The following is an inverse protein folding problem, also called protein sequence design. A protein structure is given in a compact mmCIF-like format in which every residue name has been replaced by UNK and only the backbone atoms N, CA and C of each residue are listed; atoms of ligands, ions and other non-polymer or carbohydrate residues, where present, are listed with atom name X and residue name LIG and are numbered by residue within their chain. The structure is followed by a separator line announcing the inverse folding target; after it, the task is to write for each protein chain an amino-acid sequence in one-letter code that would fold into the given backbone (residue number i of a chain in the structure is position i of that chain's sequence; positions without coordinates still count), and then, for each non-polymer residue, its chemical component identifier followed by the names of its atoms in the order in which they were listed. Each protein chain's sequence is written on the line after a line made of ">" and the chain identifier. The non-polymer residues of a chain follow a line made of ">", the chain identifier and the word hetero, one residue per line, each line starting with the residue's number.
data_IF_424447253916
#
_entry.id   IF_424447253916
#
_cell.length_a   1.000
_cell.length_b   1.000
_cell.length_c   1.000
_cell.angle_alpha   90.00
_cell.angle_beta   90.00
_cell.angle_gamma   90.00
#
_symmetry.space_group_name_H-M   'P 1'
#
loop_
_entity.id
_entity.type
_entity.pdbx_description
1 polymer ?
#
# COMPACT_ATOMS: atom_id res chain seq x y z
N UNK A 1 61.21 11.75 -12.10
CA UNK A 1 59.83 11.82 -12.53
C UNK A 1 59.34 12.71 -10.85
N UNK A 2 59.51 13.96 -10.77
CA UNK A 2 59.34 15.14 -11.48
C UNK A 2 57.46 15.40 -11.77
N UNK A 3 57.36 15.68 -10.72
CA UNK A 3 56.16 17.27 -10.86
C UNK A 3 55.21 17.64 -11.22
N UNK A 4 53.95 18.47 -11.22
CA UNK A 4 53.25 19.07 -10.12
C UNK A 4 51.90 19.62 -9.92
N UNK A 5 51.79 19.89 -8.77
CA UNK A 5 50.31 21.15 -9.05
C UNK A 5 50.42 22.18 -10.03
N UNK A 6 49.40 22.17 -10.44
CA UNK A 6 49.20 23.55 -10.76
C UNK A 6 47.45 23.34 -12.14
N UNK A 7 46.12 24.09 -11.65
CA UNK A 7 46.01 25.72 -11.28
C UNK A 7 46.41 26.08 -12.87
N UNK A 8 44.94 26.13 -13.63
CA UNK A 8 44.65 26.71 -15.02
C UNK A 8 42.99 26.45 -14.70
N UNK A 9 42.44 26.93 -15.02
CA UNK A 9 42.11 28.63 -15.72
C UNK A 9 40.91 29.42 -15.39
N UNK A 10 40.54 30.28 -14.88
CA UNK A 10 39.06 30.82 -14.51
C UNK A 10 39.35 30.60 -16.54
N UNK A 11 37.63 30.84 -16.80
CA UNK A 11 36.26 31.24 -18.04
C UNK A 11 36.40 30.93 -19.27
N UNK A 12 35.42 29.75 -19.13
CA UNK A 12 34.12 30.03 -20.38
C UNK A 12 32.80 29.73 -19.82
N UNK A 13 31.99 30.89 -19.14
CA UNK A 13 30.45 30.51 -19.37
C UNK A 13 30.30 30.99 -20.89
N UNK A 14 29.25 31.06 -21.73
CA UNK A 14 28.58 31.21 -22.89
C UNK A 14 28.97 30.33 -23.89
N UNK A 15 28.31 29.07 -23.97
CA UNK A 15 26.43 29.18 -25.22
C UNK A 15 25.90 28.30 -25.55
N UNK A 16 24.97 28.08 -26.19
CA UNK A 16 24.07 26.86 -26.32
C UNK A 16 23.36 25.54 -25.89
N UNK A 17 22.89 25.08 -25.50
CA UNK A 17 22.31 23.74 -25.32
C UNK A 17 20.83 23.52 -24.38
N UNK A 18 19.69 24.05 -24.43
CA UNK A 18 18.63 24.33 -23.68
C UNK A 18 17.93 22.83 -23.70
N UNK A 19 18.80 21.55 -23.18
CA UNK A 19 17.83 20.36 -22.58
C UNK A 19 16.43 20.79 -22.08
N UNK A 20 15.58 20.40 -23.01
CA UNK A 20 14.07 20.58 -22.13
C UNK A 20 14.19 19.52 -21.51
N UNK A 21 14.33 19.53 -19.88
CA UNK A 21 13.85 18.62 -18.68
C UNK A 21 12.22 18.33 -19.26
N UNK A 22 11.93 17.51 -19.91
CA UNK A 22 11.06 16.29 -20.26
C UNK A 22 10.17 15.97 -18.20
N UNK A 23 9.60 17.29 -17.79
CA UNK A 23 8.84 17.05 -16.61
C UNK A 23 8.20 15.38 -16.77
N UNK A 24 8.85 14.52 -16.14
CA UNK A 24 7.72 13.46 -15.79
C UNK A 24 7.31 13.68 -14.91
N UNK A 25 5.66 13.78 -15.10
CA UNK A 25 4.73 13.79 -14.37
C UNK A 25 4.82 13.18 -13.52
N UNK A 26 4.69 13.56 -11.97
CA UNK A 26 4.74 12.41 -10.44
C UNK A 26 3.41 11.64 -11.01
N UNK A 27 3.55 10.47 -11.03
CA UNK A 27 2.36 9.07 -11.26
C UNK A 27 1.92 9.37 -9.95
N UNK A 28 0.98 10.07 -9.49
CA UNK A 28 0.02 9.88 -8.20
C UNK A 28 -0.55 8.41 -8.27
N UNK A 29 0.00 8.23 -7.10
CA UNK A 29 -0.49 6.29 -6.45
C UNK A 29 -1.82 6.82 -6.83
N UNK A 30 -2.20 5.96 -7.41
CA UNK A 30 -3.69 5.66 -7.94
C UNK A 30 -4.52 5.61 -6.56
N UNK A 31 -5.30 6.52 -6.34
CA UNK A 31 -5.84 6.66 -4.96
C UNK A 31 -7.26 6.35 -6.43
N UNK A 32 -7.96 5.06 -6.41
CA UNK A 32 -9.04 4.38 -6.82
C UNK A 32 -10.04 5.17 -5.99
N UNK A 33 -11.00 5.87 -6.86
CA UNK A 33 -12.07 7.35 -6.03
C UNK A 33 -12.65 6.21 -5.41
N UNK A 34 -13.51 6.51 -3.99
CA UNK A 34 -14.25 6.36 -3.37
C UNK A 34 -15.19 5.62 -3.86
N UNK A 35 -15.44 4.19 -3.63
CA UNK A 35 -16.82 3.87 -4.39
C UNK A 35 -18.00 4.03 -3.94
N UNK A 36 -18.08 5.33 -4.56
CA UNK A 36 -19.48 5.54 -3.65
C UNK A 36 -20.76 5.27 -4.18
N UNK A 37 -21.43 4.55 -3.61
CA UNK A 37 -23.00 3.61 -3.59
C UNK A 37 -23.47 4.26 -4.80
N UNK A 38 -23.57 3.44 -6.13
CA UNK A 38 -24.79 4.10 -6.76
C UNK A 38 -25.84 4.16 -6.31
N UNK A 39 -26.77 4.81 -6.41
CA UNK A 39 -28.29 5.38 -6.08
C UNK A 39 -29.15 3.96 -6.10
N UNK A 40 -28.97 3.40 -4.91
CA UNK A 40 -29.81 2.17 -4.77
C UNK A 40 -28.98 0.79 -4.53
N UNK A 41 -27.92 0.85 -4.25
CA UNK A 41 -26.99 0.05 -4.02
C UNK A 41 -27.14 -0.40 -2.74
N UNK A 42 -26.54 -1.84 -2.03
CA UNK A 42 -26.10 -2.12 -0.57
C UNK A 42 -24.72 -1.08 -0.38
N UNK A 43 -24.45 -0.31 0.62
CA UNK A 43 -22.96 0.14 0.90
C UNK A 43 -22.09 -1.05 1.16
N UNK A 44 -20.96 -0.89 0.50
CA UNK A 44 -20.08 -1.95 0.17
C UNK A 44 -19.36 -2.08 1.96
N UNK A 45 -19.16 -3.42 2.37
CA UNK A 45 -18.78 -3.77 4.00
C UNK A 45 -17.51 -2.93 4.06
N UNK A 46 -17.40 -2.01 4.68
CA UNK A 46 -16.25 -1.74 5.14
C UNK A 46 -15.02 -2.82 6.36
N UNK A 47 -13.96 -3.12 5.42
CA UNK A 47 -13.18 -4.23 6.14
C UNK A 47 -11.79 -3.65 6.55
N UNK A 48 -11.01 -3.78 7.72
CA UNK A 48 -9.89 -4.01 8.51
C UNK A 48 -9.32 -5.32 8.07
N UNK A 49 -7.86 -5.27 7.35
CA UNK A 49 -7.28 -6.20 7.26
C UNK A 49 -6.00 -6.12 8.07
N UNK A 50 -5.89 -7.61 9.22
CA UNK A 50 -4.83 -7.14 10.02
C UNK A 50 -3.54 -8.19 9.81
N UNK A 51 -2.34 -8.09 9.78
CA UNK A 51 -1.54 -9.04 9.42
C UNK A 51 -0.43 -9.06 10.58
N UNK A 52 -0.42 -10.23 11.25
CA UNK A 52 -0.24 -10.29 12.54
C UNK A 52 1.47 -11.84 12.07
N UNK A 53 2.36 -11.28 12.15
CA UNK A 53 3.45 -11.94 12.34
C UNK A 53 3.59 -12.57 10.55
N UNK A 54 2.67 -12.29 9.59
CA UNK A 54 2.01 -12.63 8.15
C UNK A 54 2.14 -11.66 7.20
N UNK A 55 3.36 -11.84 6.46
CA UNK A 55 3.75 -10.63 5.05
C UNK A 55 2.21 -10.86 4.43
N UNK A 56 2.01 -9.15 4.34
CA UNK A 56 0.48 -8.82 4.06
C UNK A 56 0.92 -8.00 2.82
N UNK A 57 0.63 -8.17 1.46
CA UNK A 57 0.58 -7.49 0.45
C UNK A 57 -0.92 -6.45 0.80
N UNK A 58 -0.53 -5.07 1.00
CA UNK A 58 -2.10 -4.00 1.03
C UNK A 58 -2.38 -3.70 -0.01
N UNK A 59 -1.62 -3.62 -1.09
CA UNK A 59 -1.84 -2.98 -2.52
C UNK A 59 -2.46 -3.89 -3.26
N UNK A 60 -1.79 -5.75 -2.91
CA UNK A 60 -2.46 -6.78 -3.70
C UNK A 60 -4.26 -6.89 -3.02
N UNK A 61 -4.53 -6.75 -2.18
CA UNK A 61 -5.74 -6.52 -1.09
C UNK A 61 -6.87 -5.89 -1.78
N UNK A 62 -6.05 -4.36 -1.76
CA UNK A 62 -6.58 -3.23 -2.59
C UNK A 62 -7.24 -3.10 -3.93
N UNK A 63 -6.48 -3.94 -5.15
CA UNK A 63 -6.91 -4.28 -6.32
C UNK A 63 -7.16 -5.17 -6.27
N UNK A 64 -7.36 -6.74 -5.92
CA UNK A 64 -7.74 -7.80 -6.52
C UNK A 64 -9.11 -7.84 -5.53
N UNK A 65 -9.41 -7.67 -4.07
CA UNK A 65 -10.56 -7.39 -3.69
C UNK A 65 -11.32 -5.93 -3.45
N UNK A 66 -11.42 -6.08 -4.35
CA UNK A 66 -12.59 -4.36 -4.89
C UNK A 66 -13.97 -4.27 -4.97
N UNK A 67 -14.56 -5.50 -4.23
CA UNK A 67 -15.84 -5.62 -3.69
C UNK A 67 -16.43 -4.97 -2.21
N UNK A 68 -14.57 -4.77 -1.58
CA UNK A 68 -15.41 -3.98 -0.03
C UNK A 68 -14.63 -2.71 -0.18
N UNK A 69 -14.99 -2.33 1.12
CA UNK A 69 -14.39 -0.62 1.06
C UNK A 69 -13.44 -1.05 2.62
N UNK A 70 -12.01 -0.84 1.62
CA UNK A 70 -10.87 -1.02 3.00
C UNK A 70 -10.28 0.04 3.82
N UNK A 71 -10.60 -0.09 5.00
CA UNK A 71 -10.38 1.08 5.33
C UNK A 71 -9.13 0.66 6.36
N UNK A 72 -8.28 1.55 7.07
CA UNK A 72 -7.24 1.51 7.69
C UNK A 72 -6.97 1.56 9.24
N UNK A 73 -8.11 1.72 9.49
CA UNK A 73 -8.57 1.77 11.22
C UNK A 73 -9.42 0.71 11.62
N UNK A 74 -9.40 0.18 12.51
CA UNK A 74 -9.86 -1.04 13.36
C UNK A 74 -11.35 -0.43 13.48
N UNK A 75 -11.57 0.47 14.31
CA UNK A 75 -12.43 1.52 14.36
C UNK A 75 -13.51 2.05 13.62
N UNK A 76 -13.06 1.83 12.42
CA UNK A 76 -13.94 2.22 11.19
C UNK A 76 -14.49 0.69 10.28
N UNK A 77 -13.95 0.23 10.79
CA UNK A 77 -14.65 -1.23 10.11
C UNK A 77 -15.71 -1.88 10.87
N UNK A 78 -16.68 -2.66 10.26
CA UNK A 78 -17.54 -3.66 9.90
C UNK A 78 -17.40 -4.85 10.27
N UNK A 79 -16.04 -5.12 9.25
CA UNK A 79 -15.32 -6.31 9.60
C UNK A 79 -13.69 -6.88 9.97
N UNK A 80 -13.25 -7.13 11.29
CA UNK A 80 -11.73 -7.47 10.90
C UNK A 80 -11.11 -8.73 10.76
N UNK A 81 -10.68 -8.58 9.63
CA UNK A 81 -10.21 -9.77 8.77
C UNK A 81 -8.36 -9.76 9.54
N UNK A 82 -8.22 -11.10 10.86
CA UNK A 82 -6.86 -11.31 11.32
C UNK A 82 -6.23 -12.44 10.35
N UNK A 83 -5.20 -11.96 10.26
CA UNK A 83 -4.08 -13.22 9.55
C UNK A 83 -2.74 -13.40 10.35
N UNK A 84 -3.14 -14.55 10.82
CA UNK A 84 -1.82 -14.96 11.76
C UNK A 84 -0.93 -15.70 10.89
N UNK A 85 0.46 -15.94 11.15
CA UNK A 85 1.45 -16.61 10.55
C UNK A 85 2.25 -17.46 11.83
N UNK A 86 2.31 -18.62 12.23
CA UNK A 86 3.00 -19.40 13.19
C UNK A 86 4.13 -20.21 12.46
N UNK A 87 5.17 -20.44 12.78
CA UNK A 87 5.97 -21.32 12.51
C UNK A 87 6.14 -22.87 12.81
N UNK A 88 5.96 -24.13 11.65
CA UNK A 88 5.85 -24.98 12.29
C UNK A 88 6.81 -26.20 12.58
N UNK A 89 7.25 -26.90 13.13
CA UNK A 89 8.22 -27.92 13.76
C UNK A 89 9.35 -28.15 11.98
N UNK A 90 8.19 -28.62 11.24
CA UNK A 90 9.09 -28.81 9.53
C UNK A 90 9.51 -27.74 9.11
N UNK A 91 9.63 -26.72 9.59
CA UNK A 91 10.16 -25.44 9.04
C UNK A 91 9.29 -24.60 7.88
N UNK A 92 8.18 -25.18 8.09
CA UNK A 92 6.98 -24.34 7.42
C UNK A 92 6.09 -22.71 7.97
N UNK A 93 4.86 -22.69 7.76
CA UNK A 93 4.27 -21.73 7.66
C UNK A 93 2.49 -21.97 8.04
N UNK A 94 1.66 -22.11 9.64
CA UNK A 94 0.76 -22.58 9.20
C UNK A 94 -0.19 -20.87 9.60
N UNK A 95 -1.23 -20.87 8.37
CA UNK A 95 -1.58 -19.54 8.60
C UNK A 95 -3.03 -19.38 8.66
N UNK A 96 -3.17 -18.51 10.03
CA UNK A 96 -4.98 -18.76 10.25
C UNK A 96 -5.37 -17.58 9.81
N UNK A 97 -7.06 -17.88 9.04
CA UNK A 97 -7.39 -16.29 8.90
C UNK A 97 -8.68 -16.41 9.88
N UNK A 98 -9.13 -15.33 10.37
CA UNK A 98 -10.07 -14.78 11.64
C UNK A 98 -10.56 -13.68 11.16
N UNK A 99 -12.22 -14.20 10.62
CA UNK A 99 -12.81 -13.07 10.32
C UNK A 99 -13.97 -13.00 11.91
N UNK A 100 -13.96 -11.79 12.03
CA UNK A 100 -14.69 -11.25 13.29
C UNK A 100 -15.61 -9.83 12.81
N UNK A 101 -16.96 -10.01 13.38
CA UNK A 101 -17.53 -9.31 13.15
C UNK A 101 -17.71 -8.21 13.66
N UNK A 102 -17.80 -6.59 13.71
CA UNK A 102 -17.89 -5.38 14.20
C UNK A 102 -19.11 -4.75 13.95
N UNK A 103 -19.44 -3.70 14.83
CA UNK A 103 -20.45 -2.70 15.03
C UNK A 103 -21.81 -3.74 14.43
N UNK A 104 -22.56 -3.92 13.54
CA UNK A 104 -23.61 -3.81 12.73
C UNK A 104 -23.39 -5.67 12.65
N UNK A 105 -22.14 -6.17 12.57
CA UNK A 105 -21.80 -7.73 12.76
C UNK A 105 -21.69 -8.14 13.67
N UNK A 106 -21.35 -7.50 14.99
CA UNK A 106 -20.98 -7.81 15.98
C UNK A 106 -21.49 -9.21 17.04
N UNK A 107 -20.82 -10.32 17.14
CA UNK A 107 -21.19 -11.76 17.52
C UNK A 107 -21.52 -12.47 16.13
N UNK A 108 -21.05 -12.36 14.88
CA UNK A 108 -20.45 -12.98 13.84
C UNK A 108 -19.34 -13.07 13.48
N UNK A 109 -18.28 -14.27 13.93
CA UNK A 109 -17.57 -14.56 14.28
C UNK A 109 -17.36 -15.42 13.62
N UNK A 110 -15.73 -15.69 12.31
CA UNK A 110 -15.51 -17.48 11.51
C UNK A 110 -14.18 -17.37 12.17
N UNK A 111 -14.04 -18.28 12.99
CA UNK A 111 -12.82 -18.86 13.20
C UNK A 111 -11.53 -19.83 12.55
#
# INVERSE_FOLDING_TARGET
>A
MLVPRSACLALVFLLAGSSSARAGTPQDPQVKPPSAPAPGGQAPVRVFIDCVNASCDSEFFRTDISFVDHVRDRKDADVHVLITAESTGGGGQKYTVNVIGLRAYSGVDHL
#
